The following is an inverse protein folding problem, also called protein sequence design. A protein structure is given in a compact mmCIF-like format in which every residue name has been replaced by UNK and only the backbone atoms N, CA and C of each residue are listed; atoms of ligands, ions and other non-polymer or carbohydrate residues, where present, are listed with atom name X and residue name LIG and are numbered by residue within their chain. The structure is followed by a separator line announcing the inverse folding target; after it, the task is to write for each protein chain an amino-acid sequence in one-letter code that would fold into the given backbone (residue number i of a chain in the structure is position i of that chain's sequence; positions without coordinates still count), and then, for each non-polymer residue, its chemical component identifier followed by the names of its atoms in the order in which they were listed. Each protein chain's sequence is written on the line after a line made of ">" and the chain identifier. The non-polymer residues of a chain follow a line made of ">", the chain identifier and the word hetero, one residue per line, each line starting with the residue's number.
data_IF_839283946971
#
_entry.id   IF_839283946971
#
_cell.length_a   1.000
_cell.length_b   1.000
_cell.length_c   1.000
_cell.angle_alpha   90.00
_cell.angle_beta   90.00
_cell.angle_gamma   90.00
#
_symmetry.space_group_name_H-M   'P 1'
#
loop_
_entity.id
_entity.type
_entity.pdbx_description
1 polymer ?
#
# COMPACT_ATOMS: atom_id res chain seq x y z
N UNK A 1 17.91 31.56 3.82
CA UNK A 1 18.70 29.93 3.15
C UNK A 1 18.13 29.13 4.41
N UNK A 2 17.34 27.99 4.47
CA UNK A 2 17.20 27.12 5.85
C UNK A 2 17.85 25.96 5.92
N UNK A 3 18.99 25.38 6.38
CA UNK A 3 19.52 24.41 6.13
C UNK A 3 18.85 23.06 6.71
N UNK A 4 17.47 22.39 5.79
CA UNK A 4 17.22 21.50 6.41
C UNK A 4 17.79 19.97 5.63
N UNK A 5 18.62 19.33 6.71
CA UNK A 5 19.28 18.15 6.02
C UNK A 5 18.78 17.64 5.32
N UNK A 6 19.24 17.07 3.99
CA UNK A 6 18.47 16.13 3.20
C UNK A 6 18.48 14.71 3.94
N UNK A 7 17.02 14.32 4.02
CA UNK A 7 16.80 12.93 4.55
C UNK A 7 17.29 12.00 3.53
N UNK A 8 18.14 10.78 3.57
CA UNK A 8 17.57 9.78 2.52
C UNK A 8 16.78 9.38 2.22
N UNK A 9 16.80 9.58 0.73
CA UNK A 9 15.43 9.14 -0.01
C UNK A 9 15.05 7.56 0.14
N UNK A 10 16.26 7.07 -0.41
CA UNK A 10 15.80 5.59 -0.48
C UNK A 10 15.51 4.62 1.03
N UNK A 11 15.73 5.07 2.07
CA UNK A 11 15.12 4.75 3.25
C UNK A 11 13.76 5.40 3.61
N UNK A 12 13.28 6.14 3.25
CA UNK A 12 11.90 6.72 3.03
C UNK A 12 11.25 5.75 2.61
N UNK A 13 11.40 5.33 1.00
CA UNK A 13 10.98 5.23 -0.10
C UNK A 13 10.75 3.56 0.68
N UNK A 14 11.61 2.71 1.09
CA UNK A 14 11.74 1.55 1.40
C UNK A 14 10.69 1.13 2.73
N UNK A 15 10.86 2.18 3.76
CA UNK A 15 9.72 2.17 4.85
C UNK A 15 8.35 2.26 4.17
N UNK A 16 8.15 2.80 3.52
CA UNK A 16 6.88 3.05 2.78
C UNK A 16 6.26 2.03 1.96
N UNK A 17 7.03 1.56 1.61
CA UNK A 17 7.10 -0.02 1.01
C UNK A 17 6.74 -1.24 1.73
N UNK A 18 8.10 -0.93 2.92
CA UNK A 18 7.37 -2.25 3.42
C UNK A 18 5.87 -1.83 4.17
N UNK A 19 5.69 -0.67 4.65
CA UNK A 19 3.62 -0.70 4.83
C UNK A 19 2.99 -0.72 3.73
N UNK A 20 3.08 -0.77 2.94
CA UNK A 20 2.00 -0.99 1.77
C UNK A 20 2.12 -2.42 1.58
N UNK A 21 3.31 -3.07 1.87
CA UNK A 21 3.59 -4.54 1.64
C UNK A 21 2.83 -5.42 2.49
N UNK A 22 2.98 -4.83 3.91
CA UNK A 22 1.97 -5.81 5.11
C UNK A 22 0.57 -5.40 4.93
N UNK A 23 -0.02 -4.05 3.98
CA UNK A 23 -1.19 -4.03 4.09
C UNK A 23 -1.78 -4.69 3.12
N UNK A 24 -1.14 -4.75 1.96
CA UNK A 24 -1.76 -5.57 0.89
C UNK A 24 -1.64 -6.89 1.28
N UNK A 25 -0.78 -7.46 2.47
CA UNK A 25 -0.87 -8.96 2.82
C UNK A 25 -2.09 -9.45 4.03
N UNK A 26 -2.55 -8.24 5.06
CA UNK A 26 -3.07 -8.01 5.35
C UNK A 26 -4.76 -8.37 5.33
N UNK A 27 -4.94 -7.53 4.40
CA UNK A 27 -6.23 -7.17 3.76
C UNK A 27 -6.93 -8.53 3.36
N UNK A 28 -5.81 -9.84 2.82
CA UNK A 28 -6.72 -10.60 2.41
C UNK A 28 -7.36 -11.66 3.37
N UNK A 29 -7.04 -11.44 4.82
CA UNK A 29 -7.30 -12.03 5.54
C UNK A 29 -8.57 -11.72 6.15
N UNK A 30 -8.88 -10.80 6.34
CA UNK A 30 -10.30 -9.69 5.74
C UNK A 30 -11.86 -10.76 5.39
N UNK A 31 -10.93 -11.52 4.12
CA UNK A 31 -12.09 -12.91 3.60
C UNK A 31 -12.17 -13.72 4.54
N UNK A 32 -13.36 -13.75 4.75
CA UNK A 32 -14.47 -14.65 6.04
C UNK A 32 -13.96 -16.73 5.08
N UNK A 33 -13.83 -17.45 5.92
CA UNK A 33 -13.55 -18.91 5.59
C UNK A 33 -15.13 -18.93 5.40
N UNK A 34 -15.57 -19.74 4.40
CA UNK A 34 -16.96 -19.93 4.12
C UNK A 34 -17.29 -21.37 4.99
N UNK A 35 -18.42 -21.26 5.74
CA UNK A 35 -18.98 -22.29 6.42
C UNK A 35 -19.16 -23.51 6.12
N UNK A 36 -18.61 -23.55 4.70
CA UNK A 36 -18.66 -25.85 4.04
C UNK A 36 -17.72 -25.26 3.08
N UNK A 37 -17.45 -27.08 2.74
CA UNK A 37 -16.27 -27.26 2.02
C UNK A 37 -16.52 -27.25 0.23
N UNK A 38 -17.70 -26.68 -0.09
CA UNK A 38 -18.30 -26.66 -1.38
C UNK A 38 -17.86 -25.56 -1.99
N UNK A 39 -17.98 -25.65 -3.43
CA UNK A 39 -17.62 -24.61 -4.24
C UNK A 39 -18.54 -23.36 -3.92
N UNK A 40 -19.77 -23.73 -3.99
CA UNK A 40 -20.97 -22.93 -3.92
C UNK A 40 -20.71 -21.66 -2.27
N UNK A 41 -20.43 -22.45 -1.46
CA UNK A 41 -19.87 -21.84 -0.49
C UNK A 41 -19.01 -20.57 -0.39
N UNK A 42 -18.04 -20.61 -1.09
CA UNK A 42 -17.02 -19.95 -2.00
C UNK A 42 -17.99 -18.53 -2.45
N UNK A 43 -18.98 -18.56 -3.59
CA UNK A 43 -19.38 -18.25 -3.99
C UNK A 43 -20.20 -17.14 -3.37
N UNK A 44 -20.81 -17.61 -2.00
CA UNK A 44 -21.21 -16.52 -1.40
C UNK A 44 -20.69 -15.28 -0.66
N UNK A 45 -19.11 -15.76 -0.59
CA UNK A 45 -18.01 -14.55 0.04
C UNK A 45 -17.75 -13.74 -1.37
N UNK A 46 -18.08 -13.93 -2.74
CA UNK A 46 -17.88 -12.91 -3.94
C UNK A 46 -17.72 -11.21 -3.86
N UNK A 47 -18.20 -11.41 -3.04
CA UNK A 47 -19.10 -9.44 -2.93
C UNK A 47 -17.30 -9.16 -1.90
N UNK A 48 -17.32 -9.46 -0.89
CA UNK A 48 -16.15 -9.76 -0.09
C UNK A 48 -14.17 -9.51 -0.93
N UNK A 49 -14.30 -10.87 -1.77
CA UNK A 49 -13.73 -11.20 -2.84
C UNK A 49 -13.63 -9.78 -3.93
N UNK A 50 -14.24 -9.42 -4.45
CA UNK A 50 -14.71 -8.33 -5.65
C UNK A 50 -13.80 -7.41 -4.86
N UNK A 51 -14.26 -7.30 -3.39
CA UNK A 51 -14.15 -5.46 -2.72
C UNK A 51 -12.39 -6.08 -2.57
N UNK A 52 -12.11 -7.22 -2.19
CA UNK A 52 -10.51 -6.95 -1.67
C UNK A 52 -9.86 -6.96 -3.01
N UNK A 53 -10.02 -7.36 -4.45
CA UNK A 53 -9.27 -7.36 -5.36
C UNK A 53 -9.27 -6.17 -6.23
N UNK A 54 -10.67 -5.14 -5.92
CA UNK A 54 -10.41 -3.84 -6.62
C UNK A 54 -9.90 -2.83 -5.15
N UNK A 55 -9.65 -3.61 -4.01
CA UNK A 55 -8.98 -2.10 -3.02
C UNK A 55 -7.22 -2.68 -3.15
N UNK A 56 -6.89 -4.28 -3.55
CA UNK A 56 -5.67 -4.61 -3.55
C UNK A 56 -5.30 -3.81 -5.34
N UNK A 57 -5.79 -4.14 -5.98
CA UNK A 57 -5.73 -3.10 -7.56
C UNK A 57 -5.18 -1.54 -6.92
N UNK A 58 -6.41 -0.99 -6.50
CA UNK A 58 -5.92 0.25 -5.98
C UNK A 58 -4.84 0.53 -5.37
N UNK A 59 -4.06 0.00 -4.21
CA UNK A 59 -3.12 0.32 -3.11
C UNK A 59 -2.10 -0.36 -4.55
N UNK A 60 -2.00 -1.53 -5.09
CA UNK A 60 -1.05 -1.32 -5.76
C UNK A 60 -0.43 -0.20 -7.01
N UNK A 61 -1.87 -0.02 -7.70
CA UNK A 61 -1.82 1.10 -8.62
C UNK A 61 -1.35 2.94 -7.68
N UNK A 62 -1.75 2.82 -6.86
CA UNK A 62 -0.94 3.91 -6.02
C UNK A 62 0.43 3.95 -5.20
N UNK A 63 0.62 2.69 -5.28
CA UNK A 63 2.17 2.38 -5.10
C UNK A 63 3.32 2.68 -6.01
N UNK A 64 2.71 2.23 -7.29
CA UNK A 64 3.32 2.11 -8.41
C UNK A 64 3.60 3.95 -8.77
N UNK A 65 2.47 4.50 -8.61
CA UNK A 65 2.72 6.26 -8.97
C UNK A 65 3.63 6.70 -7.55
N UNK A 66 3.18 6.04 -6.16
CA UNK A 66 4.31 6.44 -5.21
C UNK A 66 6.01 6.23 -5.71
N UNK A 67 6.17 4.83 -6.25
CA UNK A 67 7.38 4.98 -6.79
C UNK A 67 7.68 5.73 -7.61
N UNK A 68 7.00 5.89 -8.79
CA UNK A 68 7.60 6.61 -9.51
C UNK A 68 7.54 8.01 -9.32
N UNK A 69 7.15 8.74 -8.58
CA UNK A 69 7.09 9.90 -7.77
C UNK A 69 8.21 9.99 -7.13
N UNK A 70 8.74 9.33 -6.22
CA UNK A 70 9.90 9.09 -5.59
C UNK A 70 11.41 8.89 -6.67
N UNK A 71 11.25 7.92 -7.32
CA UNK A 71 11.97 8.02 -8.67
C UNK A 71 12.73 8.93 -9.59
N UNK A 72 11.62 10.16 -9.76
CA UNK A 72 11.61 11.31 -10.44
C UNK A 72 12.35 12.42 -9.58
N UNK A 73 11.78 12.37 -7.63
CA UNK A 73 12.57 13.07 -6.52
C UNK A 73 13.66 13.19 -6.48
N UNK A 74 14.57 14.63 -6.82
CA UNK A 74 15.60 15.06 -6.19
C UNK A 74 16.32 14.75 -4.87
N UNK A 75 15.30 15.57 -3.89
CA UNK A 75 15.55 15.89 -2.85
C UNK A 75 14.42 15.33 -1.82
N UNK A 76 14.42 15.00 -0.55
CA UNK A 76 13.50 14.61 0.34
C UNK A 76 13.99 15.88 1.40
N UNK A 77 12.41 17.03 1.28
CA UNK A 77 12.65 17.97 2.64
C UNK A 77 11.66 17.37 3.90
N UNK A 78 11.94 17.99 5.40
CA UNK A 78 10.91 17.73 6.14
C UNK A 78 9.24 18.12 5.91
N UNK A 79 8.87 18.50 5.46
CA UNK A 79 7.85 18.63 4.74
C UNK A 79 6.96 17.35 4.04
N UNK A 80 7.91 16.97 2.98
CA UNK A 80 7.82 16.36 1.83
C UNK A 80 7.78 14.84 2.53
N UNK A 81 8.36 14.58 3.77
CA UNK A 81 8.29 12.85 4.51
C UNK A 81 7.24 13.30 5.19
N UNK A 82 6.67 14.64 6.34
CA UNK A 82 5.29 14.46 6.68
C UNK A 82 4.30 14.12 6.07
N UNK A 83 4.18 14.84 4.90
CA UNK A 83 3.09 14.65 3.81
C UNK A 83 3.00 13.31 3.09
N UNK A 84 3.65 12.45 3.22
CA UNK A 84 4.67 11.27 3.08
C UNK A 84 3.76 10.13 4.32
N UNK A 85 3.74 10.47 5.17
CA UNK A 85 3.39 9.80 6.14
C UNK A 85 1.82 9.93 6.70
N UNK A 86 1.29 11.23 5.95
CA UNK A 86 0.06 11.88 6.73
C UNK A 86 -0.92 11.13 5.46
#
# INVERSE_FOLDING_TARGET
>A
MRGGGSMNKARVEAFTDAIIAIVMTIMVLEIKIPEGATLWSLLRERAYFLAYLISFYRIAATWYNHHYLFANAQWISRKVFWLNIV
#
